data_IF_086166578256
#
_entry.id   IF_086166578256
#
_cell.length_a   1.000
_cell.length_b   1.000
_cell.length_c   1.000
_cell.angle_alpha   90.00
_cell.angle_beta   90.00
_cell.angle_gamma   90.00
#
_symmetry.space_group_name_H-M   'P 1'
#
loop_
_entity.id
_entity.type
_entity.pdbx_description
1 polymer ?
#
# COMPACT_ATOMS: atom_id res chain seq x y z
N UNK A 1 -12.31 33.26 9.19
CA UNK A 1 -12.45 32.43 8.31
C UNK A 1 -12.54 31.27 8.45
N UNK A 2 -13.02 30.56 7.77
CA UNK A 2 -13.39 28.72 7.90
C UNK A 2 -12.26 28.26 8.29
N UNK A 3 -12.11 27.31 9.22
CA UNK A 3 -10.87 26.07 9.25
C UNK A 3 -10.63 25.24 8.37
N UNK A 4 -9.49 25.61 7.99
CA UNK A 4 -8.69 24.48 7.28
C UNK A 4 -9.09 23.19 6.85
N UNK A 5 -8.55 22.28 6.09
CA UNK A 5 -8.30 20.70 6.80
C UNK A 5 -7.15 20.57 6.20
N UNK A 6 -6.50 19.22 6.62
CA UNK A 6 -5.27 19.05 6.12
C UNK A 6 -4.58 18.94 4.99
N UNK A 7 -6.00 18.42 3.97
CA UNK A 7 -6.17 18.69 2.27
C UNK A 7 -5.65 20.42 1.96
N UNK A 8 -6.68 21.07 2.26
CA UNK A 8 -6.62 22.44 2.06
C UNK A 8 -5.31 23.21 2.78
N UNK A 9 -4.24 22.65 3.18
CA UNK A 9 -3.08 23.37 3.73
C UNK A 9 -2.41 22.55 2.63
N UNK A 10 -2.37 21.44 2.05
CA UNK A 10 -1.29 20.84 1.63
C UNK A 10 -1.45 21.47 0.32
N UNK A 11 -2.59 21.58 0.06
CA UNK A 11 -3.33 21.89 -1.74
C UNK A 11 -2.66 23.07 -1.56
N UNK A 12 -2.85 24.12 -1.09
CA UNK A 12 -3.05 25.29 -0.94
C UNK A 12 -1.50 26.41 -1.34
N UNK A 13 -0.35 25.51 -0.59
CA UNK A 13 0.88 25.60 0.10
C UNK A 13 1.58 24.98 -1.77
N UNK A 14 1.06 24.53 -2.48
CA UNK A 14 1.62 23.96 -3.53
C UNK A 14 1.16 24.47 -5.08
N UNK A 15 -0.28 25.25 -4.98
CA UNK A 15 -0.63 25.86 -5.95
C UNK A 15 0.53 26.63 -6.31
N UNK A 16 0.66 26.81 -7.73
CA UNK A 16 1.63 27.84 -8.59
C UNK A 16 0.66 28.77 -9.39
N UNK A 17 -0.25 27.65 -9.81
CA UNK A 17 -1.09 28.82 -10.56
C UNK A 17 -2.51 28.33 -10.63
N UNK A 18 -3.82 28.95 -10.72
CA UNK A 18 -5.05 28.51 -11.25
C UNK A 18 -5.40 29.10 -12.29
N UNK A 19 -6.11 27.77 -13.32
CA UNK A 19 -6.88 28.25 -13.87
C UNK A 19 -8.56 28.97 -13.91
N UNK A 20 -9.24 29.49 -15.04
CA UNK A 20 -10.41 30.12 -14.96
C UNK A 20 -10.98 29.21 -14.37
N UNK A 21 -11.29 27.66 -15.13
CA UNK A 21 -11.78 26.57 -15.10
C UNK A 21 -11.66 25.65 -13.72
N UNK A 22 -11.09 26.38 -12.92
CA UNK A 22 -10.56 25.71 -11.63
C UNK A 22 -9.48 24.37 -11.60
N UNK A 23 -9.05 24.27 -12.81
CA UNK A 23 -7.60 23.72 -13.20
C UNK A 23 -6.34 24.44 -12.45
N UNK A 24 -5.78 23.20 -11.24
CA UNK A 24 -4.46 24.07 -10.77
C UNK A 24 -3.30 23.50 -11.37
N UNK A 25 -1.89 24.24 -11.56
CA UNK A 25 -0.45 23.70 -11.57
C UNK A 25 -0.30 23.38 -9.92
N UNK A 26 -0.21 22.29 -9.93
CA UNK A 26 0.67 21.86 -8.71
C UNK A 26 1.83 21.39 -8.69
N UNK A 27 3.07 22.20 -7.74
CA UNK A 27 4.12 22.15 -7.49
C UNK A 27 4.36 20.16 -7.29
N UNK A 28 5.65 20.03 -7.50
CA UNK A 28 5.84 18.28 -7.01
C UNK A 28 7.20 18.57 -6.01
N UNK A 29 7.09 18.16 -4.97
CA UNK A 29 8.23 18.02 -3.92
C UNK A 29 9.56 16.56 -4.39
N UNK A 30 8.30 15.55 -4.33
CA UNK A 30 9.35 14.26 -4.06
C UNK A 30 8.67 13.65 -5.73
N UNK A 31 9.18 12.97 -6.36
CA UNK A 31 8.91 12.11 -7.60
C UNK A 31 9.78 10.34 -7.18
N UNK A 32 9.04 9.91 -7.01
CA UNK A 32 9.24 8.24 -6.55
C UNK A 32 9.20 7.97 -8.13
N UNK A 33 10.56 6.83 -8.70
CA UNK A 33 10.62 6.50 -10.09
C UNK A 33 10.28 4.82 -9.91
N UNK A 34 10.15 3.98 -10.84
CA UNK A 34 10.34 2.55 -10.90
C UNK A 34 10.39 2.27 -12.26
N UNK A 35 10.80 1.15 -12.46
CA UNK A 35 10.93 0.46 -13.77
C UNK A 35 9.84 0.30 -14.78
N UNK A 36 8.89 0.28 -14.35
CA UNK A 36 7.33 0.02 -15.28
C UNK A 36 6.54 0.79 -15.90
N UNK A 37 7.14 2.24 -15.19
CA UNK A 37 6.26 3.08 -15.97
C UNK A 37 7.03 4.65 -16.15
N UNK A 38 8.58 4.08 -16.03
CA UNK A 38 9.52 4.98 -16.57
C UNK A 38 10.11 5.22 -17.86
N UNK A 39 10.20 3.86 -18.58
CA UNK A 39 10.87 3.98 -19.98
C UNK A 39 10.18 5.18 -20.71
N UNK A 40 9.22 4.69 -21.16
CA UNK A 40 8.09 5.31 -21.95
C UNK A 40 8.19 7.36 -21.65
N UNK A 41 8.02 7.36 -20.21
CA UNK A 41 8.54 8.78 -20.09
C UNK A 41 9.73 9.42 -20.20
N UNK A 42 10.41 8.72 -20.00
CA UNK A 42 12.32 9.19 -20.40
C UNK A 42 12.45 9.15 -21.71
N UNK A 43 11.55 8.24 -22.61
CA UNK A 43 12.09 8.35 -24.21
C UNK A 43 10.92 9.28 -24.71
N UNK A 44 10.05 9.76 -23.82
CA UNK A 44 9.35 11.15 -24.22
C UNK A 44 10.09 12.28 -24.04
N UNK A 45 10.40 12.71 -23.00
CA UNK A 45 11.75 13.83 -22.69
C UNK A 45 12.82 13.76 -23.66
N UNK A 46 13.43 12.78 -24.02
CA UNK A 46 14.51 12.51 -25.09
C UNK A 46 14.15 12.69 -26.23
N UNK A 47 13.18 12.57 -27.00
CA UNK A 47 12.43 12.99 -28.23
C UNK A 47 11.86 14.49 -27.79
N UNK A 48 11.50 15.23 -27.18
CA UNK A 48 11.56 16.28 -26.99
C UNK A 48 12.74 17.11 -26.64
N UNK A 49 13.86 16.60 -26.71
CA UNK A 49 14.95 17.20 -26.28
C UNK A 49 15.09 17.47 -25.07
N UNK A 50 14.37 17.61 -24.21
CA UNK A 50 14.29 17.80 -22.55
C UNK A 50 15.20 16.69 -21.78
N UNK A 51 15.44 17.47 -20.33
CA UNK A 51 16.22 16.62 -19.25
C UNK A 51 14.62 17.06 -18.14
N UNK A 52 15.01 16.09 -17.33
CA UNK A 52 14.58 15.97 -15.84
C UNK A 52 14.88 17.16 -15.02
N UNK A 53 13.99 18.15 -15.08
CA UNK A 53 14.58 19.81 -14.70
C UNK A 53 14.70 19.34 -13.41
N UNK A 54 14.62 18.86 -12.17
CA UNK A 54 15.05 19.05 -10.64
C UNK A 54 15.57 17.43 -10.54
N UNK A 55 16.66 17.03 -10.74
CA UNK A 55 16.88 15.30 -10.40
C UNK A 55 16.84 15.06 -8.99
N UNK A 56 17.48 15.91 -7.93
CA UNK A 56 17.12 15.55 -6.81
C UNK A 56 16.19 15.55 -5.98
N UNK A 57 14.95 15.94 -6.62
CA UNK A 57 13.74 15.34 -6.73
C UNK A 57 13.13 14.05 -6.86
N UNK A 58 14.45 13.29 -7.38
CA UNK A 58 13.83 12.16 -8.17
C UNK A 58 14.29 11.19 -7.12
N UNK A 59 13.80 9.99 -6.61
CA UNK A 59 13.99 8.57 -6.18
C UNK A 59 13.69 7.43 -6.95
N UNK A 60 14.96 6.79 -7.48
CA UNK A 60 14.29 5.81 -8.34
C UNK A 60 15.10 4.68 -7.74
N UNK A 61 14.13 3.29 -7.53
CA UNK A 61 14.27 1.99 -7.12
C UNK A 61 13.62 1.11 -8.51
N UNK A 62 13.74 -0.24 -8.79
CA UNK A 62 13.68 -0.84 -9.04
C UNK A 62 12.53 -2.56 -7.81
N UNK A 63 11.36 -2.63 -8.38
CA UNK A 63 10.88 -3.42 -7.12
C UNK A 63 9.62 -4.27 -8.07
N UNK A 64 9.30 -4.06 -9.05
CA UNK A 64 7.93 -4.86 -9.99
C UNK A 64 8.66 -6.26 -10.66
N UNK A 65 9.39 -5.98 -11.14
CA UNK A 65 10.29 -6.78 -12.32
C UNK A 65 11.22 -7.44 -11.82
N UNK A 66 11.85 -7.42 -10.50
CA UNK A 66 12.87 -7.82 -9.60
C UNK A 66 12.56 -9.38 -9.33
N UNK A 67 13.47 -10.66 -9.40
CA UNK A 67 13.23 -12.18 -9.13
C UNK A 67 13.27 -11.76 -7.12
N UNK A 68 12.41 -12.64 -6.22
CA UNK A 68 12.38 -12.64 -5.11
C UNK A 68 12.99 -14.07 -4.57
N UNK A 69 13.91 -14.49 -5.81
CA UNK A 69 14.59 -15.63 -5.46
C UNK A 69 15.98 -16.06 -5.74
N UNK A 70 17.17 -16.54 -6.03
CA UNK A 70 18.35 -16.35 -6.33
C UNK A 70 18.55 -15.45 -7.30
N UNK A 71 18.99 -13.68 -6.67
CA UNK A 71 19.67 -13.38 -8.02
C UNK A 71 20.61 -13.29 -8.73
N UNK A 72 21.25 -13.92 -7.97
CA UNK A 72 22.74 -14.85 -9.22
C UNK A 72 22.45 -15.29 -10.33
N UNK A 73 21.34 -15.22 -11.26
CA UNK A 73 20.31 -16.04 -12.10
C UNK A 73 20.42 -14.98 -13.08
N UNK A 74 20.46 -13.42 -12.42
CA UNK A 74 19.43 -12.36 -13.12
C UNK A 74 18.27 -12.51 -13.49
N UNK A 75 17.67 -11.78 -14.44
CA UNK A 75 16.45 -11.54 -14.55
C UNK A 75 15.84 -12.33 -16.06
N UNK A 76 15.25 -13.39 -15.83
CA UNK A 76 14.88 -14.75 -17.05
C UNK A 76 13.77 -14.05 -17.88
N UNK A 77 13.10 -13.61 -17.59
CA UNK A 77 12.22 -13.09 -18.23
C UNK A 77 12.41 -11.38 -19.22
N UNK A 78 12.80 -11.46 -20.59
CA UNK A 78 12.89 -10.26 -21.25
C UNK A 78 12.48 -9.22 -20.82
N UNK A 79 11.45 -8.68 -21.09
CA UNK A 79 10.58 -7.72 -21.34
C UNK A 79 10.79 -7.08 -19.45
N UNK A 80 10.77 -7.90 -18.09
CA UNK A 80 11.64 -7.76 -17.25
C UNK A 80 12.61 -7.05 -17.18
N UNK A 81 14.09 -7.67 -17.46
CA UNK A 81 15.13 -7.54 -17.59
C UNK A 81 15.38 -6.02 -18.54
N UNK A 82 14.76 -6.29 -19.96
CA UNK A 82 14.58 -4.12 -20.51
C UNK A 82 14.58 -3.36 -19.51
N UNK A 83 13.41 -3.28 -19.12
CA UNK A 83 12.70 -2.30 -17.90
C UNK A 83 13.63 -1.93 -16.86
N UNK A 84 14.39 -3.19 -16.39
CA UNK A 84 15.18 -3.07 -15.55
C UNK A 84 16.79 -2.34 -15.82
N UNK A 85 17.18 -3.20 -16.93
CA UNK A 85 17.85 -1.89 -17.49
C UNK A 85 17.84 -0.73 -18.52
N UNK A 86 16.92 -0.38 -18.78
CA UNK A 86 16.63 0.72 -18.90
C UNK A 86 16.21 1.58 -18.00
N UNK A 87 15.76 1.69 -16.98
CA UNK A 87 16.34 2.35 -15.59
C UNK A 87 17.21 2.22 -14.92
N UNK A 88 18.24 1.63 -14.92
CA UNK A 88 19.82 1.66 -14.72
C UNK A 88 20.66 2.89 -15.65
N UNK A 89 20.20 2.61 -16.77
CA UNK A 89 21.22 3.69 -18.01
C UNK A 89 19.83 5.09 -17.96
N UNK A 90 19.33 5.34 -17.51
CA UNK A 90 18.67 6.62 -17.58
C UNK A 90 18.82 7.09 -15.71
N UNK A 91 18.68 6.42 -15.00
CA UNK A 91 18.97 7.09 -13.54
C UNK A 91 20.37 7.41 -13.56
N UNK A 92 21.64 6.63 -14.05
CA UNK A 92 22.79 6.62 -14.52
C UNK A 92 23.01 7.91 -15.88
N UNK A 93 22.32 8.04 -16.62
CA UNK A 93 22.38 9.04 -17.65
C UNK A 93 22.04 10.82 -17.43
N UNK A 94 20.80 10.42 -15.97
CA UNK A 94 20.29 12.21 -15.79
C UNK A 94 20.81 11.82 -13.87
N UNK A 95 21.85 10.83 -13.52
CA UNK A 95 22.64 11.46 -12.40
C UNK A 95 21.22 11.70 -11.01
N UNK A 96 20.14 10.49 -10.79
CA UNK A 96 19.60 10.28 -10.28
C UNK A 96 19.70 9.57 -9.62
N UNK A 97 19.17 9.89 -8.20
CA UNK A 97 19.76 8.28 -6.44
C UNK A 97 18.82 7.18 -7.14
N UNK A 98 19.63 6.55 -7.08
CA UNK A 98 19.21 5.22 -8.05
C UNK A 98 19.46 3.76 -6.63
N UNK A 99 18.53 3.48 -5.96
CA UNK A 99 18.68 1.82 -5.33
C UNK A 99 18.59 0.91 -6.57
N UNK A 100 19.51 0.10 -7.18
CA UNK A 100 19.29 -0.89 -8.29
C UNK A 100 19.25 -2.16 -7.07
N UNK A 101 18.76 -3.24 -8.56
CA UNK A 101 18.77 -4.64 -7.62
C UNK A 101 20.01 -5.21 -6.55
N UNK A 102 20.80 -4.57 -6.58
CA UNK A 102 22.28 -5.05 -5.82
C UNK A 102 22.16 -4.27 -4.37
N UNK A 103 21.59 -3.03 -4.76
CA UNK A 103 22.06 -1.98 -3.29
C UNK A 103 20.99 -2.87 -2.29
N UNK A 104 21.71 -2.40 -1.08
CA UNK A 104 21.14 -3.20 0.15
C UNK A 104 19.56 -2.55 0.45
N UNK A 105 19.84 -1.16 -0.18
CA UNK A 105 18.29 0.01 0.31
C UNK A 105 17.44 -0.73 -0.81
N UNK A 106 17.80 -1.96 -1.55
CA UNK A 106 16.63 -1.61 -2.37
C UNK A 106 15.13 -2.70 -2.05
N UNK A 107 14.44 -2.11 -2.48
CA UNK A 107 12.71 -2.54 -1.73
C UNK A 107 11.60 -1.83 -2.95
N UNK A 108 10.32 -2.26 -1.75
CA UNK A 108 9.42 -1.60 -2.25
C UNK A 108 9.36 -0.15 -2.76
N UNK A 109 9.04 0.49 -3.71
CA UNK A 109 9.43 2.29 -4.13
C UNK A 109 8.12 2.87 -2.67
N UNK A 110 7.46 2.25 -2.09
CA UNK A 110 6.59 2.91 -0.92
C UNK A 110 6.79 2.62 0.21
N UNK A 111 7.75 1.32 0.26
CA UNK A 111 8.60 1.04 1.39
C UNK A 111 9.75 1.87 1.99
N UNK A 112 11.16 2.05 0.91
CA UNK A 112 12.20 2.37 0.88
C UNK A 112 11.86 4.46 0.80
N UNK A 113 10.84 4.93 0.65
CA UNK A 113 11.01 6.35 0.26
C UNK A 113 10.82 6.40 1.75
N UNK A 114 9.58 6.26 2.85
CA UNK A 114 9.68 6.33 3.80
C UNK A 114 11.19 6.12 5.20
N UNK A 115 11.52 5.30 4.52
CA UNK A 115 13.16 4.47 5.10
C UNK A 115 13.89 5.11 5.26
N UNK A 116 14.41 5.90 3.91
CA UNK A 116 15.18 6.91 3.56
C UNK A 116 14.76 8.38 3.81
N UNK A 117 13.88 8.43 5.11
CA UNK A 117 13.45 9.78 4.61
C UNK A 117 13.25 11.14 3.53
N UNK A 118 12.72 10.20 2.09
CA UNK A 118 12.89 10.31 0.82
C UNK A 118 11.35 11.50 1.25
N UNK A 119 10.33 10.88 1.95
CA UNK A 119 8.78 11.41 2.26
C UNK A 119 8.79 11.96 3.06
N UNK A 120 8.59 13.32 3.42
CA UNK A 120 8.46 13.72 4.82
C UNK A 120 7.03 14.57 4.53
N UNK A 121 6.56 14.98 5.78
CA UNK A 121 5.64 15.95 6.07
C UNK A 121 5.31 17.35 5.39
N UNK A 122 4.18 17.56 4.65
CA UNK A 122 4.12 18.30 4.23
C UNK A 122 4.44 18.37 2.60
N UNK A 123 4.88 17.40 2.07
CA UNK A 123 4.94 17.17 0.98
C UNK A 123 4.05 16.87 -0.13
N UNK A 124 4.52 17.21 -1.48
CA UNK A 124 3.83 16.66 -2.77
C UNK A 124 4.50 15.58 -2.98
N UNK A 125 3.97 14.33 -3.40
CA UNK A 125 5.31 12.79 -3.63
C UNK A 125 3.93 12.20 -4.70
N UNK A 126 4.69 11.84 -5.86
CA UNK A 126 3.81 11.26 -6.76
C UNK A 126 5.19 10.09 -6.95
N UNK A 127 4.19 9.30 -7.89
CA UNK A 127 4.57 8.04 -8.65
C UNK A 127 3.43 7.87 -9.92
N UNK A 128 4.58 6.57 -10.60
CA UNK A 128 3.62 6.21 -11.46
C UNK A 128 3.10 4.82 -11.17
N UNK A 129 2.97 4.55 -9.79
CA UNK A 129 1.95 3.40 -8.93
C UNK A 129 0.92 3.95 -8.00
N UNK A 130 0.00 3.30 -8.27
CA UNK A 130 -1.46 3.88 -7.96
C UNK A 130 -1.48 4.07 -5.96
N UNK A 131 -0.53 2.77 -5.66
CA UNK A 131 0.02 2.75 -3.78
C UNK A 131 0.60 4.13 -3.28
N UNK A 132 0.74 4.84 -4.55
CA UNK A 132 1.71 6.21 -3.87
C UNK A 132 1.02 6.97 -2.41
N UNK A 133 -0.63 6.94 -2.31
CA UNK A 133 -1.06 7.25 -1.02
C UNK A 133 -0.76 6.82 0.46
N UNK A 134 0.36 5.55 0.64
CA UNK A 134 0.77 5.12 1.29
C UNK A 134 1.75 6.43 1.83
N UNK A 135 1.93 6.87 1.17
CA UNK A 135 3.12 8.68 1.73
C UNK A 135 1.96 9.42 2.87
N UNK A 136 0.53 9.19 2.27
CA UNK A 136 0.19 10.32 2.76
C UNK A 136 -0.41 9.60 4.32
N UNK A 137 0.35 8.90 5.12
CA UNK A 137 0.31 8.49 6.47
C UNK A 137 1.57 9.52 7.39
N UNK A 138 2.55 10.13 6.51
CA UNK A 138 3.39 11.42 7.11
C UNK A 138 2.53 12.95 6.90
N UNK A 139 1.33 12.76 6.42
CA UNK A 139 0.47 13.97 6.04
C UNK A 139 1.09 14.59 4.68
N UNK A 140 1.85 14.08 3.75
CA UNK A 140 1.64 13.97 2.08
C UNK A 140 0.64 13.88 1.53
N UNK A 141 0.67 15.55 0.89
CA UNK A 141 -0.60 14.86 -0.68
C UNK A 141 0.49 13.95 -1.55
N UNK A 142 0.21 12.88 -1.34
CA UNK A 142 0.71 11.78 -2.35
C UNK A 142 -0.51 10.90 -3.22
N UNK A 143 0.49 10.80 -4.32
CA UNK A 143 -0.97 10.34 -5.58
C UNK A 143 0.15 9.70 -6.61
N UNK A 144 -0.78 8.01 -7.07
CA UNK A 144 -0.75 7.84 -8.19
C UNK A 144 -0.99 8.92 -9.35
N UNK A 145 -0.06 8.50 -10.40
CA UNK A 145 -0.23 9.08 -11.90
C UNK A 145 0.54 8.26 -13.52
N UNK A 146 -0.06 8.54 -14.36
CA UNK A 146 -0.05 7.62 -15.27
C UNK A 146 1.08 7.63 -16.09
N UNK A 147 1.79 7.54 -16.74
CA UNK A 147 2.83 7.18 -17.40
C UNK A 147 3.44 8.90 -18.45
N UNK A 148 2.43 9.34 -18.67
CA UNK A 148 2.48 10.86 -19.59
C UNK A 148 2.58 12.08 -18.15
N UNK A 149 1.92 11.71 -17.41
CA UNK A 149 2.17 12.80 -16.24
C UNK A 149 3.79 12.61 -15.57
N UNK A 150 4.03 11.10 -15.64
CA UNK A 150 5.35 10.79 -15.18
C UNK A 150 6.67 11.53 -16.10
N UNK A 151 6.40 11.71 -17.46
CA UNK A 151 6.93 12.12 -17.96
C UNK A 151 7.06 13.97 -18.06
N UNK A 152 6.24 14.61 -17.84
CA UNK A 152 5.33 15.76 -17.41
C UNK A 152 5.90 16.51 -15.92
N UNK A 153 5.73 15.73 -15.00
CA UNK A 153 6.55 15.88 -13.51
C UNK A 153 8.07 15.41 -14.18
N UNK A 154 8.94 14.90 -14.81
CA UNK A 154 10.16 14.92 -14.51
C UNK A 154 10.48 16.14 -15.51
N UNK A 155 9.95 16.55 -16.44
CA UNK A 155 10.25 17.55 -16.58
C UNK A 155 9.89 19.24 -16.43
N UNK A 156 9.05 19.20 -15.66
CA UNK A 156 8.64 20.69 -15.20
C UNK A 156 8.33 20.58 -13.52
N UNK A 157 8.66 19.44 -12.87
CA UNK A 157 8.15 19.24 -11.40
C UNK A 157 6.80 19.70 -11.14
N UNK A 158 6.08 19.92 -11.80
CA UNK A 158 4.59 20.30 -11.98
C UNK A 158 3.37 19.05 -12.29
N UNK A 159 2.40 19.33 -11.82
CA UNK A 159 0.87 18.41 -12.17
C UNK A 159 -0.36 19.26 -12.43
N UNK A 160 -0.89 19.30 -13.92
CA UNK A 160 -2.41 19.83 -14.18
C UNK A 160 -3.18 18.99 -13.26
N UNK A 161 -4.04 19.25 -12.11
CA UNK A 161 -5.08 18.98 -11.40
C UNK A 161 -6.30 19.88 -11.23
N UNK A 162 -7.45 19.14 -10.83
CA UNK A 162 -8.39 19.86 -9.80
C UNK A 162 -8.54 19.20 -8.49
N UNK A 163 -8.92 20.29 -7.70
CA UNK A 163 -8.99 20.16 -6.09
C UNK A 163 -10.50 18.80 -6.20
N UNK A 164 -9.49 18.07 -4.82
CA UNK A 164 -10.80 16.94 -4.68
C UNK A 164 -11.38 17.26 -3.84
N UNK A 165 -12.95 16.79 -3.40
CA UNK A 165 -13.31 16.87 -2.06
C UNK A 165 -12.85 16.67 -0.92
N UNK A 166 -13.23 16.62 0.27
CA UNK A 166 -12.54 16.77 1.41
C UNK A 166 -13.63 15.18 2.16
N UNK A 167 -12.86 14.24 2.08
CA UNK A 167 -13.80 13.37 3.44
C UNK A 167 -12.81 12.89 4.68
N UNK A 168 -13.49 12.67 5.87
CA UNK A 168 -13.19 12.59 7.23
C UNK A 168 -13.70 10.97 7.39
N UNK A 169 -12.72 10.13 7.46
CA UNK A 169 -13.01 8.67 7.93
C UNK A 169 -12.53 8.80 9.28
N UNK A 170 -13.66 8.87 10.49
CA UNK A 170 -13.14 9.08 11.75
C UNK A 170 -12.95 7.00 12.29
N UNK A 171 -12.19 7.08 12.61
CA UNK A 171 -12.25 5.87 13.68
C UNK A 171 -12.03 6.15 15.13
N UNK A 172 -13.26 5.88 15.81
CA UNK A 172 -12.90 6.25 17.30
C UNK A 172 -13.34 4.92 18.55
N UNK A 173 -12.53 5.18 19.55
CA UNK A 173 -12.86 3.59 20.86
C UNK A 173 -11.33 2.81 20.39
N UNK A 174 -11.25 1.82 20.69
CA UNK A 174 -10.21 1.19 20.81
C UNK A 174 -10.31 -0.27 20.17
N UNK A 175 -9.06 -0.48 19.40
CA UNK A 175 -9.17 -1.78 19.03
C UNK A 175 -9.42 -3.13 19.92
N UNK A 176 -9.79 -4.30 19.32
CA UNK A 176 -10.21 -5.31 19.83
C UNK A 176 -8.42 -6.33 19.65
N UNK A 177 -7.87 -6.93 20.53
CA UNK A 177 -6.74 -7.84 20.32
C UNK A 177 -6.56 -8.63 19.13
N UNK A 178 -5.97 -8.46 18.49
CA UNK A 178 -5.83 -8.85 16.93
C UNK A 178 -6.38 -8.47 16.11
N UNK A 179 -6.84 -7.30 16.42
CA UNK A 179 -7.34 -6.48 14.73
C UNK A 179 -6.18 -5.52 14.21
N UNK A 180 -6.17 -5.05 13.10
CA UNK A 180 -4.90 -4.10 13.02
C UNK A 180 -5.66 -3.24 11.87
N UNK A 181 -4.50 -2.57 11.38
CA UNK A 181 -4.86 -1.28 10.68
C UNK A 181 -5.49 -1.97 9.26
N UNK A 182 -4.85 -3.57 8.59
CA UNK A 182 -5.37 -3.90 7.53
C UNK A 182 -7.02 -3.96 7.60
N UNK A 183 -7.51 -4.44 8.84
CA UNK A 183 -8.93 -4.84 9.33
C UNK A 183 -9.81 -3.27 9.12
N UNK A 184 -9.15 -2.68 10.08
CA UNK A 184 -9.61 -1.08 9.62
C UNK A 184 -10.14 0.09 8.32
N UNK A 185 -8.69 -0.71 6.84
CA UNK A 185 -9.11 -0.07 5.89
C UNK A 185 -9.71 -1.37 5.22
N UNK A 186 -9.64 -2.82 5.65
CA UNK A 186 -11.08 -3.29 4.75
C UNK A 186 -12.47 -2.85 5.21
N UNK A 187 -12.71 -2.97 6.60
CA UNK A 187 -13.98 -2.46 6.79
C UNK A 187 -14.32 -0.97 6.66
N UNK A 188 -13.31 0.11 6.52
CA UNK A 188 -13.96 0.94 5.59
C UNK A 188 -14.38 0.95 4.59
N UNK A 189 -13.21 0.22 3.70
CA UNK A 189 -13.88 -0.37 2.03
C UNK A 189 -15.26 -1.08 2.07
N UNK A 190 -14.96 -1.76 3.04
CA UNK A 190 -17.10 -2.74 2.83
C UNK A 190 -17.90 -1.77 3.23
N UNK A 191 -17.49 -1.21 3.92
CA UNK A 191 -18.84 -0.12 4.21
C UNK A 191 -19.04 1.21 3.56
N UNK A 192 -17.93 2.09 2.49
CA UNK A 192 -18.36 3.00 1.54
C UNK A 192 -18.19 2.16 0.41
N UNK A 193 -17.62 1.34 -0.16
CA UNK A 193 -17.69 0.69 -1.22
C UNK A 193 -16.47 1.07 -2.24
N UNK A 194 -16.07 0.78 -3.42
CA UNK A 194 -14.26 0.43 -3.75
C UNK A 194 -15.27 2.03 -4.40
N UNK A 195 -15.93 2.78 -4.99
CA UNK A 195 -16.33 3.82 -5.37
C UNK A 195 -16.55 4.72 -4.07
N UNK A 196 -16.71 4.86 -3.27
CA UNK A 196 -17.54 5.82 -2.32
C UNK A 196 -16.48 7.28 -2.09
N UNK A 197 -14.95 6.81 -2.17
CA UNK A 197 -14.31 7.71 -2.06
C UNK A 197 -13.62 8.67 -3.56
N UNK A 198 -14.22 8.13 -4.86
CA UNK A 198 -14.74 8.56 -6.10
C UNK A 198 -14.63 10.41 -6.02
N UNK A 199 -13.47 11.06 -6.41
CA UNK A 199 -13.51 12.56 -6.07
C UNK A 199 -13.17 12.99 -5.11
N UNK A 200 -12.48 12.61 -3.97
CA UNK A 200 -12.16 12.73 -2.39
C UNK A 200 -10.77 12.55 -2.08
N UNK A 201 -10.27 13.58 -1.27
CA UNK A 201 -9.02 13.54 -0.60
C UNK A 201 -9.29 12.95 0.88
N UNK A 202 -8.90 11.47 1.42
CA UNK A 202 -9.42 11.47 2.58
C UNK A 202 -8.62 11.17 3.50
N UNK A 203 -8.81 12.31 4.69
CA UNK A 203 -8.64 12.12 6.08
C UNK A 203 -8.70 11.07 6.96
N UNK A 204 -8.02 10.36 7.18
CA UNK A 204 -8.26 9.66 8.32
C UNK A 204 -7.98 10.04 10.02
N UNK A 205 -8.84 9.93 11.01
CA UNK A 205 -8.80 10.74 12.41
C UNK A 205 -9.88 9.94 13.50
N UNK A 206 -9.88 10.37 14.35
CA UNK A 206 -10.08 9.56 15.71
C UNK A 206 -8.94 9.01 16.35
N UNK A 207 -9.62 8.54 17.82
CA UNK A 207 -8.62 7.66 18.18
C UNK A 207 -7.97 7.07 18.20
N UNK A 208 -8.79 6.09 17.50
CA UNK A 208 -8.22 4.47 17.12
C UNK A 208 -6.97 4.37 15.78
N UNK A 209 -6.86 5.54 15.12
CA UNK A 209 -6.01 5.75 14.06
C UNK A 209 -4.85 6.82 14.76
N UNK A 210 -5.14 7.66 15.71
CA UNK A 210 -4.05 8.43 16.76
C UNK A 210 -2.77 6.95 17.18
N UNK A 211 -3.84 5.89 17.80
CA UNK A 211 -2.87 4.80 18.33
C UNK A 211 -1.88 3.68 17.78
N UNK A 212 -2.31 4.34 16.01
CA UNK A 212 -1.75 3.06 15.10
C UNK A 212 -0.46 3.31 14.81
N UNK A 213 0.45 2.86 14.73
CA UNK A 213 2.10 2.51 14.87
C UNK A 213 2.00 3.54 13.26
N UNK A 214 3.48 4.14 12.90
CA UNK A 214 3.48 4.82 11.19
C UNK A 214 2.96 3.32 10.22
N UNK A 215 3.57 2.59 10.50
CA UNK A 215 3.13 1.21 9.32
C UNK A 215 1.55 1.02 9.56
N UNK A 216 1.01 1.12 10.62
CA UNK A 216 -0.42 1.11 10.35
C UNK A 216 -1.25 2.14 9.91
N UNK A 217 -0.25 3.35 9.95
CA UNK A 217 -1.02 4.41 9.44
C UNK A 217 -0.82 4.37 7.39
N UNK A 218 0.45 3.82 7.22
CA UNK A 218 1.48 3.20 5.80
C UNK A 218 -0.02 2.48 5.24
N UNK A 219 -0.19 1.62 6.01
CA UNK A 219 -1.73 0.59 5.79
C UNK A 219 -2.74 1.24 5.28
N UNK A 220 -3.23 1.60 5.81
CA UNK A 220 -4.53 2.21 5.93
C UNK A 220 -4.55 3.67 4.71
N UNK A 221 -3.62 4.80 4.75
CA UNK A 221 -3.42 5.27 3.37
C UNK A 221 -3.00 4.56 2.02
N UNK A 222 -1.97 3.69 2.36
CA UNK A 222 -2.12 2.64 1.07
C UNK A 222 -3.15 2.25 0.25
N UNK A 223 -4.28 1.95 1.05
CA UNK A 223 -5.39 1.59 0.62
C UNK A 223 -6.84 2.26 0.66
N UNK A 224 -6.33 3.48 0.53
CA UNK A 224 -7.57 4.61 0.76
C UNK A 224 -7.90 4.67 -1.27
N UNK A 225 -6.84 4.02 -1.98
CA UNK A 225 -6.92 4.11 -3.60
C UNK A 225 -8.35 2.99 -3.68
N UNK A 226 -8.09 1.99 -2.63
CA UNK A 226 -8.93 0.98 -3.05
C UNK A 226 -10.29 1.40 -2.92
N UNK A 227 -10.75 2.10 -2.39
CA UNK A 227 -11.65 3.16 -1.69
C UNK A 227 -12.46 4.18 -3.05
N UNK A 228 -11.47 3.70 -4.27
CA UNK A 228 -11.27 5.37 -4.78
C UNK A 228 -11.37 6.66 -4.49
N UNK A 229 -10.64 6.47 -3.51
CA UNK A 229 -9.80 8.30 -3.33
C UNK A 229 -8.59 8.62 -4.46
N UNK A 230 -8.55 9.92 -4.24
CA UNK A 230 -7.35 10.23 -4.69
C UNK A 230 -6.32 10.01 -4.05
N UNK A 231 -6.39 10.33 -2.66
CA UNK A 231 -5.52 10.39 -1.74
C UNK A 231 -5.81 10.28 -0.61
N UNK A 232 -5.32 9.54 0.50
CA UNK A 232 -5.56 9.15 1.89
C UNK A 232 -4.32 10.16 2.46
N UNK A 233 -4.56 10.53 3.78
CA UNK A 233 -3.43 10.80 4.97
C UNK A 233 -4.08 10.74 6.35
N UNK A 234 -2.97 10.73 7.06
CA UNK A 234 -3.16 10.84 8.28
C UNK A 234 -2.43 12.35 8.97
N UNK A 235 -2.57 13.27 9.85
CA UNK A 235 -2.44 14.20 10.77
C UNK A 235 -0.87 13.78 11.44
N UNK A 236 -0.06 14.70 11.17
CA UNK A 236 1.12 14.85 11.83
C UNK A 236 1.31 14.53 13.30
N UNK A 237 1.72 14.10 14.21
CA UNK A 237 1.77 13.96 15.66
C UNK A 237 3.22 13.07 15.89
N UNK A 238 3.77 12.91 17.09
CA UNK A 238 4.92 12.95 17.72
C UNK A 238 5.70 11.07 17.28
N UNK A 239 4.66 10.83 16.66
CA UNK A 239 5.15 9.56 16.20
C UNK A 239 5.31 9.93 14.45
N UNK A 240 4.97 10.38 13.86
CA UNK A 240 5.10 11.01 12.77
C UNK A 240 6.77 11.75 13.03
N UNK A 241 6.78 12.67 13.89
CA UNK A 241 7.88 12.97 13.99
C UNK A 241 9.14 12.14 14.20
N UNK A 242 8.74 11.27 15.04
CA UNK A 242 9.81 10.54 15.87
C UNK A 242 10.26 9.35 14.68
N UNK A 243 9.37 8.87 13.88
CA UNK A 243 9.48 7.94 12.97
C UNK A 243 10.61 8.71 11.62
N UNK A 244 10.14 9.91 11.48
CA UNK A 244 11.04 10.59 10.55
C UNK A 244 12.08 11.11 11.04
N UNK A 245 12.80 11.31 12.36
CA UNK A 245 13.93 11.61 12.94
C UNK A 245 15.13 10.68 12.54
N UNK A 246 16.16 11.51 12.07
CA UNK A 246 17.69 11.04 11.98
C UNK A 246 17.73 9.94 10.57
N UNK A 247 16.59 9.76 9.98
CA UNK A 247 16.92 9.23 8.48
C UNK A 247 17.38 9.45 7.36
N UNK A 248 17.98 8.96 6.51
CA UNK A 248 19.31 9.50 5.70
C UNK A 248 18.89 11.13 5.29
N UNK A 249 17.69 11.08 4.50
CA UNK A 249 17.22 11.89 3.58
C UNK A 249 16.49 13.06 4.58
N UNK A 250 15.98 13.43 5.96
CA UNK A 250 15.56 14.12 6.62
C UNK A 250 16.35 15.31 7.31
N UNK A 251 16.09 16.37 7.29
CA UNK A 251 16.60 17.70 7.55
C UNK A 251 17.36 17.49 8.95
N UNK A 252 18.49 18.12 9.30
CA UNK A 252 19.21 17.83 10.07
C UNK A 252 20.05 19.21 10.69
N UNK A 253 19.85 18.84 12.21
CA UNK A 253 20.78 20.53 13.08
C UNK A 253 19.09 21.37 12.86
N UNK A 254 19.51 22.64 12.60
CA UNK A 254 18.28 23.94 12.31
C UNK A 254 17.59 23.65 11.44
N UNK A 255 17.94 23.09 10.11
CA UNK A 255 16.70 22.78 9.30
C UNK A 255 15.61 21.76 10.25
N UNK A 256 16.40 20.80 10.89
CA UNK A 256 15.09 19.80 11.62
C UNK A 256 14.21 20.95 12.67
N UNK A 257 14.85 21.58 13.41
CA UNK A 257 14.08 22.53 14.43
C UNK A 257 13.08 22.90 13.51
N UNK A 258 13.77 23.58 12.41
CA UNK A 258 12.04 24.46 11.56
C UNK A 258 11.30 22.93 10.75
N UNK A 259 11.78 22.50 10.57
CA UNK A 259 10.58 21.66 9.84
C UNK A 259 9.68 20.75 10.63
N UNK A 260 10.62 21.04 11.92
CA UNK A 260 9.34 19.63 13.49
C UNK A 260 8.20 21.01 13.91
N UNK A 261 8.58 22.19 13.71
CA UNK A 261 7.93 23.65 13.72
C UNK A 261 6.82 23.55 12.77
N UNK A 262 6.98 23.39 11.93
CA UNK A 262 6.01 23.61 10.83
C UNK A 262 5.28 22.49 10.69
N UNK A 263 6.01 21.37 10.68
CA UNK A 263 4.63 19.96 10.36
C UNK A 263 4.19 20.02 11.82
N UNK A 264 4.25 20.91 12.68
CA UNK A 264 3.14 20.56 13.84
C UNK A 264 2.00 21.11 13.62
N UNK A 265 1.97 22.01 12.49
CA UNK A 265 1.15 22.90 12.45
C UNK A 265 0.00 21.68 11.10
N UNK A 266 0.55 20.53 10.28
CA UNK A 266 0.28 19.87 9.38
C UNK A 266 -0.95 19.10 10.16
N UNK A 267 -1.96 19.37 10.26
CA UNK A 267 -3.51 19.16 10.80
C UNK A 267 -4.76 19.81 10.65
N UNK A 268 -6.13 18.95 10.33
CA UNK A 268 -7.20 20.14 10.26
C UNK A 268 -7.69 21.00 11.66
N UNK A 269 -8.05 22.02 10.98
CA UNK A 269 -8.30 23.07 12.12
C UNK A 269 -9.78 22.49 12.95
N UNK A 270 -9.74 22.92 14.07
CA UNK A 270 -10.55 22.38 14.89
C UNK A 270 -12.53 22.68 14.35
N UNK A 271 -12.66 23.93 13.55
CA UNK A 271 -13.59 24.08 13.18
C UNK A 271 -13.43 23.67 11.21
N UNK A 272 -12.76 22.85 10.96
CA UNK A 272 -12.60 22.75 9.80
C UNK A 272 -13.94 22.08 9.20
N UNK A 273 -14.61 22.18 7.70
CA UNK A 273 -15.52 21.55 7.28
C UNK A 273 -15.31 20.49 6.28
N UNK A 274 -15.84 19.18 6.16
CA UNK A 274 -15.62 18.21 5.47
C UNK A 274 -16.87 17.84 4.30
N UNK A 275 -16.74 17.85 3.06
CA UNK A 275 -17.85 17.35 2.19
C UNK A 275 -18.58 16.12 2.54
N UNK A 276 -18.16 15.00 3.82
CA UNK A 276 -18.16 13.86 4.04
C UNK A 276 -17.29 13.34 4.76
N UNK A 277 -18.64 12.71 6.02
CA UNK A 277 -17.32 12.04 6.77
C UNK A 277 -17.75 11.42 7.00
N UNK A 278 -17.63 9.47 7.91
CA UNK A 278 -17.63 8.63 7.31
C UNK A 278 -17.77 7.98 9.45
N UNK A 279 -18.48 7.35 10.46
CA UNK A 279 -17.86 7.17 11.53
C UNK A 279 -17.88 6.00 11.35
N UNK A 280 -16.74 5.18 12.08
CA UNK A 280 -16.86 4.05 12.59
C UNK A 280 -15.96 3.91 14.05
N UNK A 281 -17.07 2.84 14.85
CA UNK A 281 -16.57 2.21 16.11
C UNK A 281 -15.34 1.55 16.07
N UNK A 282 -14.56 1.26 16.39
CA UNK A 282 -13.16 0.51 16.19
C UNK A 282 -13.19 -0.63 17.16
N UNK A 283 -14.37 -0.61 18.16
CA UNK A 283 -14.86 -2.01 18.90
C UNK A 283 -15.32 -2.59 18.38
N UNK A 284 -16.35 -2.46 17.18
CA UNK A 284 -17.22 -3.14 16.10
C UNK A 284 -16.28 -4.07 15.08
N UNK A 285 -15.57 -3.46 14.86
CA UNK A 285 -14.11 -4.34 13.83
C UNK A 285 -13.57 -4.94 14.65
N UNK A 286 -13.98 -6.14 13.74
CA UNK A 286 -13.75 -7.64 13.71
C UNK A 286 -12.26 -7.83 12.76
N UNK A 287 -11.17 -9.25 12.74
CA UNK A 287 -10.50 -9.17 12.12
C UNK A 287 -11.32 -9.94 10.40
N UNK A 288 -10.70 -9.36 9.43
CA UNK A 288 -11.46 -8.89 7.62
C UNK A 288 -10.98 -10.05 6.66
N UNK A 289 -12.08 -10.61 5.91
CA UNK A 289 -11.46 -11.09 5.29
C UNK A 289 -12.28 -11.32 3.70
N UNK A 290 -11.86 -10.77 2.43
CA UNK A 290 -12.44 -10.56 1.27
C UNK A 290 -13.03 -12.01 1.07
N UNK A 291 -14.50 -11.80 0.93
CA UNK A 291 -14.52 -13.28 0.02
C UNK A 291 -15.25 -13.20 -1.32
N UNK A 292 -15.00 -12.25 -2.00
CA UNK A 292 -15.30 -12.07 -4.11
C UNK A 292 -14.25 -11.31 -4.29
N UNK A 293 -14.51 -10.57 -5.89
CA UNK A 293 -13.64 -9.98 -6.27
C UNK A 293 -13.03 -9.43 -6.56
N UNK A 294 -13.32 -8.55 -5.50
CA UNK A 294 -13.21 -6.82 -4.80
C UNK A 294 -12.91 -6.62 -3.01
N UNK A 295 -12.07 -5.41 -3.10
CA UNK A 295 -11.64 -5.34 -1.47
C UNK A 295 -12.99 -4.74 -1.15
N UNK A 296 -14.15 -4.60 -1.78
CA UNK A 296 -15.96 -3.88 -0.44
C UNK A 296 -16.27 -5.27 -0.21
N UNK A 297 -15.91 -6.56 -1.19
CA UNK A 297 -16.55 -8.09 -0.86
C UNK A 297 -15.91 -8.51 0.00
N UNK A 298 -15.62 -7.95 1.74
CA UNK A 298 -15.25 -8.41 2.80
C UNK A 298 -16.55 -8.05 3.65
N UNK A 299 -15.99 -9.32 4.53
CA UNK A 299 -16.66 -9.34 5.73
C UNK A 299 -15.90 -9.62 7.05
N UNK A 300 -16.28 -9.29 8.58
CA UNK A 300 -15.75 -10.38 9.21
C UNK A 300 -15.07 -11.92 9.29
N UNK A 301 -14.68 -12.19 9.91
CA UNK A 301 -14.22 -13.82 9.49
C UNK A 301 -15.06 -15.09 10.18
N UNK A 302 -15.70 -14.35 11.01
CA UNK A 302 -17.36 -15.48 12.01
C UNK A 302 -17.82 -15.16 10.91
N UNK A 303 -18.20 -15.01 10.04
CA UNK A 303 -19.29 -14.81 8.79
C UNK A 303 -19.28 -15.41 7.82
N UNK A 304 -20.10 -15.45 6.98
CA UNK A 304 -20.55 -16.76 6.23
C UNK A 304 -20.36 -15.57 4.49
N UNK A 305 -20.42 -16.61 3.78
CA UNK A 305 -20.48 -15.54 2.20
C UNK A 305 -21.84 -15.76 1.81
N UNK A 306 -21.84 -14.31 1.51
CA UNK A 306 -23.66 -13.52 1.65
C UNK A 306 -24.01 -14.83 0.42
N UNK A 307 -25.53 -14.66 0.50
CA UNK A 307 -26.16 -15.47 -0.34
C UNK A 307 -26.87 -14.15 -1.46
N UNK A 308 -26.61 -14.56 -2.68
CA UNK A 308 -26.72 -13.41 -3.90
C UNK A 308 -28.74 -13.26 -3.93
N UNK A 309 -28.95 -14.92 -3.77
CA UNK A 309 -30.74 -14.69 -3.55
C UNK A 309 -31.24 -13.56 -2.80
N UNK A 310 -30.37 -13.05 -1.65
CA UNK A 310 -31.06 -12.09 -0.88
C UNK A 310 -30.71 -10.56 -1.16
N UNK A 311 -30.08 -10.29 -1.90
CA UNK A 311 -29.72 -9.31 -2.69
C UNK A 311 -31.35 -9.00 -4.01
N UNK A 312 -31.71 -7.40 -3.06
CA UNK A 312 -33.08 -6.91 -3.81
C UNK A 312 -32.32 -6.04 -5.21
N UNK A 313 -31.06 -5.52 -5.41
CA UNK A 313 -30.45 -4.70 -6.14
C UNK A 313 -29.89 -5.88 -7.53
N UNK A 314 -30.73 -5.95 -8.48
CA UNK A 314 -30.01 -6.96 -9.46
C UNK A 314 -28.83 -6.94 -9.79
N UNK A 315 -28.61 -5.58 -10.18
CA UNK A 315 -26.72 -5.65 -10.99
C UNK A 315 -25.84 -5.93 -9.62
N UNK A 316 -26.02 -6.12 -8.63
CA UNK A 316 -24.94 -5.86 -7.17
C UNK A 316 -25.61 -8.03 -7.07
N UNK A 317 -26.57 -8.24 -7.08
CA UNK A 317 -27.14 -9.49 -7.35
C UNK A 317 -25.61 -10.25 -8.06
N UNK A 318 -26.10 -9.75 -9.74
CA UNK A 318 -25.36 -10.71 -10.73
C UNK A 318 -23.79 -10.15 -10.53
N UNK A 319 -23.30 -9.48 -9.84
CA UNK A 319 -22.07 -9.34 -9.52
C UNK A 319 -21.36 -10.07 -8.69
N UNK A 320 -22.50 -10.29 -7.38
CA UNK A 320 -22.48 -11.70 -6.31
C UNK A 320 -22.08 -12.98 -6.93
N UNK A 321 -22.67 -13.17 -8.03
CA UNK A 321 -23.06 -14.73 -8.24
C UNK A 321 -21.85 -14.88 -9.07
N UNK A 322 -21.35 -13.82 -10.02
CA UNK A 322 -20.08 -13.84 -11.07
C UNK A 322 -18.96 -13.86 -10.07
N UNK A 323 -19.13 -13.41 -8.54
CA UNK A 323 -17.90 -13.26 -8.00
C UNK A 323 -18.09 -14.70 -7.10
N UNK A 324 -18.83 -15.45 -7.13
CA UNK A 324 -18.80 -16.53 -6.34
C UNK A 324 -18.75 -17.23 -6.92
N UNK A 325 -18.50 -18.26 -8.39
CA UNK A 325 -18.78 -18.39 -9.45
C UNK A 325 -16.66 -18.55 -9.78
N UNK A 326 -16.77 -17.37 -9.90
CA UNK A 326 -14.92 -16.91 -10.00
C UNK A 326 -14.27 -17.72 -8.74
N UNK A 327 -14.64 -17.30 -7.32
CA UNK A 327 -14.15 -17.57 -6.39
C UNK A 327 -14.39 -18.89 -6.13
N UNK A 328 -15.32 -19.74 -6.64
CA UNK A 328 -15.45 -21.05 -6.57
C UNK A 328 -16.23 -21.13 -5.02
N UNK A 329 -16.82 -20.31 -4.66
CA UNK A 329 -17.44 -20.16 -3.33
C UNK A 329 -19.11 -20.74 -3.60
N UNK A 330 -19.53 -21.15 -2.56
CA UNK A 330 -21.31 -21.82 -2.30
C UNK A 330 -21.67 -20.50 -1.19
N UNK A 331 -22.51 -20.04 -1.72
CA UNK A 331 -23.49 -18.96 -0.57
C UNK A 331 -23.50 -19.83 0.68
N UNK A 332 -23.34 -19.21 2.07
CA UNK A 332 -23.54 -19.13 3.39
C UNK A 332 -22.84 -20.52 3.71
N UNK A 333 -21.76 -20.35 2.97
CA UNK A 333 -20.19 -21.00 3.23
C UNK A 333 -19.52 -20.39 4.46
N UNK A 334 -19.23 -21.06 5.76
CA UNK A 334 -18.32 -20.08 6.18
C UNK A 334 -17.39 -19.69 6.18
N UNK A 335 -16.66 -18.72 6.31
CA UNK A 335 -15.35 -18.21 5.78
C UNK A 335 -14.71 -18.93 6.50
N UNK A 336 -14.73 -19.24 7.84
CA UNK A 336 -13.84 -20.52 8.36
C UNK A 336 -13.41 -22.02 7.80
N UNK A 337 -14.58 -22.18 6.66
CA UNK A 337 -14.18 -23.45 6.42
C UNK A 337 -13.58 -23.26 4.97
N UNK A 338 -13.13 -22.10 4.29
CA UNK A 338 -12.42 -21.63 3.43
C UNK A 338 -11.25 -22.27 3.70
N UNK A 339 -10.44 -23.10 2.48
CA UNK A 339 -9.29 -24.08 2.70
C UNK A 339 -8.38 -22.81 1.65
N UNK A 340 -6.68 -22.72 2.62
CA UNK A 340 -5.81 -21.69 1.53
C UNK A 340 -4.91 -22.94 0.50
N UNK A 341 -4.78 -22.52 -0.17
CA UNK A 341 -3.07 -23.16 -1.18
C UNK A 341 -1.79 -22.60 -1.19
N UNK A 342 -2.16 -21.38 -0.82
CA UNK A 342 -1.31 -20.86 -0.80
C UNK A 342 -1.23 -19.55 0.02
N UNK A 343 0.06 -19.09 0.62
CA UNK A 343 0.21 -17.64 1.61
C UNK A 343 0.98 -16.51 1.12
N UNK A 344 0.82 -15.23 1.58
CA UNK A 344 1.63 -14.61 0.58
C UNK A 344 1.18 -13.54 1.93
N UNK A 345 2.55 -13.56 2.59
CA UNK A 345 3.06 -11.84 3.98
C UNK A 345 4.46 -11.38 2.99
N UNK A 346 3.52 -9.89 2.28
CA UNK A 346 4.19 -9.32 1.70
C UNK A 346 3.68 -7.89 0.91
N UNK A 347 4.27 -7.34 0.09
CA UNK A 347 3.18 -6.20 -0.21
C UNK A 347 3.94 -4.84 0.18
N UNK A 348 3.48 -3.74 -0.62
CA UNK A 348 3.65 -2.20 -0.18
C UNK A 348 2.87 -1.88 0.95
N UNK A 349 1.74 -3.00 1.24
CA UNK A 349 0.89 -3.21 2.29
C UNK A 349 0.97 -3.40 3.34
N UNK A 350 1.45 -4.54 3.63
CA UNK A 350 2.44 -5.27 4.68
C UNK A 350 3.16 -5.89 4.46
N UNK A 351 4.69 -5.61 4.64
CA UNK A 351 5.83 -5.90 4.60
C UNK A 351 7.19 -5.42 5.27
N UNK A 352 6.47 -4.16 6.32
CA UNK A 352 7.37 -3.87 7.26
C UNK A 352 7.91 -4.73 8.36
N UNK A 353 8.61 -4.51 9.26
CA UNK A 353 9.30 -5.13 10.11
C UNK A 353 7.92 -5.49 10.89
N UNK A 354 7.04 -4.14 11.91
CA UNK A 354 6.08 -4.67 12.65
C UNK A 354 5.29 -5.84 11.88
N UNK A 355 4.56 -5.90 10.41
CA UNK A 355 3.81 -6.95 9.88
C UNK A 355 4.32 -8.45 9.72
N UNK A 356 6.19 -8.51 9.47
CA UNK A 356 6.66 -9.53 9.94
C UNK A 356 6.63 -9.72 11.22
N UNK A 357 6.92 -9.36 12.29
CA UNK A 357 7.02 -9.67 13.83
C UNK A 357 5.50 -9.70 14.22
N UNK A 358 4.67 -9.42 13.86
CA UNK A 358 2.92 -9.63 13.79
C UNK A 358 2.93 -11.20 13.38
N UNK A 359 3.44 -11.62 12.08
CA UNK A 359 3.06 -12.77 11.61
C UNK A 359 3.88 -13.91 12.48
N UNK A 360 5.10 -13.38 12.45
CA UNK A 360 6.11 -14.21 13.02
C UNK A 360 5.79 -14.94 14.49
N UNK A 361 5.04 -13.89 15.57
CA UNK A 361 4.68 -14.02 16.58
C UNK A 361 3.18 -15.03 16.91
N UNK A 362 2.85 -15.62 15.49
CA UNK A 362 1.40 -16.32 15.26
C UNK A 362 2.20 -18.10 15.16
N UNK A 363 3.38 -17.79 14.30
CA UNK A 363 3.54 -19.21 13.57
C UNK A 363 4.58 -19.70 14.76
N UNK A 364 5.15 -19.22 15.61
CA UNK A 364 6.46 -19.31 16.35
C UNK A 364 6.41 -20.79 17.11
N UNK A 365 7.30 -21.78 16.74
CA UNK A 365 6.99 -23.51 17.29
C UNK A 365 6.05 -24.25 16.25
N UNK A 366 5.56 -23.29 15.53
CA UNK A 366 4.24 -24.35 14.83
C UNK A 366 4.59 -24.66 13.29
N UNK A 367 4.26 -25.52 12.52
CA UNK A 367 4.14 -25.64 10.99
C UNK A 367 2.90 -25.27 10.49
N UNK A 368 3.17 -24.93 9.21
CA UNK A 368 1.75 -24.92 8.34
C UNK A 368 1.41 -26.01 8.01
N UNK A 369 0.23 -26.01 7.89
CA UNK A 369 -0.53 -27.10 7.41
C UNK A 369 -0.05 -28.01 5.69
N UNK A 370 -0.83 -29.02 6.24
CA UNK A 370 -0.22 -29.80 4.73
C UNK A 370 -0.80 -29.46 3.57
N UNK A 371 -2.13 -29.13 3.39
CA UNK A 371 -2.46 -28.61 2.27
C UNK A 371 -2.34 -27.24 1.70
N UNK A 372 -1.31 -26.31 2.83
CA UNK A 372 -0.66 -25.27 2.00
C UNK A 372 0.49 -26.02 1.14
N UNK A 373 0.36 -25.31 -0.19
CA UNK A 373 1.64 -25.69 -0.94
C UNK A 373 2.64 -24.63 -0.85
N UNK A 374 2.46 -23.95 -0.71
CA UNK A 374 3.26 -22.53 -0.41
C UNK A 374 3.05 -21.45 0.62
N UNK A 375 3.60 -21.03 1.31
CA UNK A 375 3.74 -20.29 1.80
C UNK A 375 4.97 -19.18 1.76
N UNK A 376 4.92 -17.63 1.54
CA UNK A 376 5.71 -17.06 0.52
C UNK A 376 5.66 -15.50 2.31
N UNK A 377 7.08 -15.30 2.21
CA UNK A 377 7.21 -13.83 3.44
C UNK A 377 8.28 -13.43 2.28
N UNK A 378 8.03 -12.11 1.85
CA UNK A 378 8.74 -11.13 0.90
C UNK A 378 8.65 -9.70 1.73
N UNK A 379 9.77 -9.78 2.45
CA UNK A 379 10.54 -8.34 3.28
C UNK A 379 10.25 -7.01 1.74
N UNK A 380 9.91 -5.84 2.65
CA UNK A 380 9.95 -4.41 1.85
C UNK A 380 11.05 -4.14 1.89
N UNK A 381 12.30 -4.46 1.97
CA UNK A 381 13.56 -3.53 1.59
C UNK A 381 13.99 -4.80 2.09
N UNK A 382 15.74 -4.20 1.42
CA UNK A 382 16.91 -4.85 2.27
C UNK A 382 16.90 -4.61 3.77
N UNK A 383 16.71 -3.38 3.62
CA UNK A 383 17.16 -3.02 5.17
C UNK A 383 16.28 -3.92 6.11
N UNK A 384 14.76 -3.42 5.87
CA UNK A 384 13.39 -4.76 6.47
C UNK A 384 14.63 -5.82 6.81
N UNK A 385 14.69 -6.70 5.47
CA UNK A 385 15.53 -7.76 5.58
C UNK A 385 16.74 -8.51 6.51
N UNK A 386 17.49 -7.15 6.55
CA UNK A 386 18.62 -7.41 7.18
C UNK A 386 17.95 -7.39 8.81
N UNK A 387 17.22 -6.19 9.06
CA UNK A 387 16.65 -5.97 10.26
C UNK A 387 15.75 -7.39 11.02
N UNK A 388 14.68 -7.80 10.18
CA UNK A 388 14.41 -9.23 10.18
C UNK A 388 15.31 -10.65 10.39
N UNK A 389 15.93 -10.55 9.59
CA UNK A 389 17.21 -11.44 9.79
C UNK A 389 18.05 -11.42 11.29
N UNK A 390 18.76 -10.15 11.47
CA UNK A 390 18.95 -10.28 12.80
C UNK A 390 18.44 -9.99 13.94
N UNK A 391 16.83 -10.08 13.89
CA UNK A 391 15.74 -10.35 14.75
C UNK A 391 15.54 -12.02 14.61
N UNK A 392 16.23 -12.67 13.92
CA UNK A 392 15.75 -13.69 13.59
C UNK A 392 14.47 -14.60 13.39
N UNK A 393 13.70 -13.73 12.91
CA UNK A 393 12.58 -13.51 12.09
C UNK A 393 12.34 -14.83 11.13
N UNK A 394 13.52 -14.49 9.87
CA UNK A 394 13.75 -15.56 9.01
C UNK A 394 13.64 -17.26 9.72
N UNK A 395 14.12 -17.56 10.72
CA UNK A 395 14.34 -18.56 10.86
C UNK A 395 13.21 -19.16 11.87
N UNK A 396 12.75 -18.71 12.29
CA UNK A 396 11.21 -18.72 12.65
C UNK A 396 9.80 -19.29 11.40
N UNK A 397 10.12 -17.84 10.40
CA UNK A 397 9.49 -18.45 9.37
C UNK A 397 9.83 -19.57 8.41
N UNK A 398 11.38 -20.24 8.62
CA UNK A 398 11.94 -21.19 7.78
C UNK A 398 11.04 -22.20 8.33
N UNK A 399 11.72 -22.59 9.70
CA UNK A 399 11.30 -23.80 10.72
C UNK A 399 9.79 -23.58 10.65
N UNK A 400 8.68 -22.98 10.28
CA UNK A 400 7.53 -23.16 10.00
C UNK A 400 6.89 -23.87 8.90
N UNK A 401 7.90 -23.58 8.17
CA UNK A 401 7.78 -23.93 6.57
C UNK A 401 7.50 -23.06 5.52
N UNK A 402 7.60 -21.44 5.85
CA UNK A 402 7.34 -20.63 4.52
C UNK A 402 8.67 -20.35 3.91
N UNK A 403 8.61 -20.14 2.81
CA UNK A 403 9.94 -19.35 2.03
C UNK A 403 10.42 -17.95 2.06
N UNK A 404 11.35 -17.87 2.90
CA UNK A 404 11.71 -16.65 2.88
C UNK A 404 12.48 -16.24 2.13
N UNK A 405 11.80 -14.80 1.06
CA UNK A 405 12.48 -13.99 -0.51
C UNK A 405 13.18 -12.96 0.03
N UNK A 406 13.75 -12.62 -1.46
CA UNK A 406 14.10 -11.27 -1.83
C UNK A 406 13.38 -9.96 -1.61
N UNK A 407 13.56 -8.97 -1.35
CA UNK A 407 12.70 -7.86 -1.30
C UNK A 407 12.02 -7.87 -2.67
N UNK A 408 10.75 -7.22 -2.85
CA UNK A 408 10.16 -7.15 -3.86
C UNK A 408 8.71 -6.96 -3.88
N UNK A 409 7.81 -6.50 -5.47
CA UNK A 409 6.35 -7.13 -5.12
C UNK A 409 5.87 -8.51 -5.29
N UNK A 410 6.60 -8.82 -5.61
CA UNK A 410 6.28 -10.77 -5.59
C UNK A 410 4.93 -10.89 -6.06
N UNK A 411 4.44 -11.61 -5.56
CA UNK A 411 2.98 -12.33 -5.95
C UNK A 411 1.43 -10.99 -5.73
N UNK A 412 2.50 -10.24 -5.21
CA UNK A 412 1.34 -8.50 -5.07
C UNK A 412 0.67 -8.35 -6.99
N UNK A 413 1.50 -8.06 -7.66
CA UNK A 413 1.14 -7.96 -9.11
C UNK A 413 1.43 -9.49 -10.20
N UNK A 414 1.90 -10.40 -9.75
CA UNK A 414 2.29 -11.61 -10.21
C UNK A 414 3.03 -11.50 -11.44
N UNK A 415 4.23 -10.56 -11.74
CA UNK A 415 4.76 -9.97 -12.83
C UNK A 415 6.45 -10.99 -12.73
N UNK A 416 6.12 -11.54 -11.83
CA UNK A 416 7.65 -12.58 -11.63
C UNK A 416 6.70 -14.22 -11.24
N UNK A 417 8.04 -14.47 -11.26
CA UNK A 417 7.21 -16.33 -10.92
C UNK A 417 6.47 -16.72 -9.47
N UNK A 418 6.36 -15.69 -8.67
CA UNK A 418 5.72 -15.94 -7.59
C UNK A 418 4.06 -15.46 -8.03
N UNK A 419 3.49 -16.60 -8.23
CA UNK A 419 1.96 -16.59 -8.99
C UNK A 419 0.74 -17.43 -8.55
N UNK A 420 -0.01 -17.40 -8.52
CA UNK A 420 -1.45 -18.46 -8.22
C UNK A 420 -1.40 -19.30 -9.67
N UNK A 421 -1.84 -20.61 -9.71
CA UNK A 421 -2.03 -21.54 -10.89
C UNK A 421 -3.27 -21.18 -11.00
N UNK A 422 -4.11 -21.19 -11.98
CA UNK A 422 -5.66 -21.38 -11.93
C UNK A 422 -6.16 -22.21 -10.98
N UNK A 423 -7.46 -21.73 -10.19
CA UNK A 423 -8.01 -22.20 -9.47
C UNK A 423 -7.62 -22.25 -7.83
N UNK A 424 -6.29 -21.87 -7.74
CA UNK A 424 -5.44 -22.05 -6.41
C UNK A 424 -6.03 -20.64 -5.67
N UNK A 425 -6.00 -20.84 -4.27
CA UNK A 425 -6.87 -20.21 -3.06
C UNK A 425 -5.19 -19.33 -2.94
N UNK A 426 -5.29 -17.75 -2.41
CA UNK A 426 -4.64 -17.45 -1.33
C UNK A 426 -5.03 -16.66 -0.41
N UNK A 427 -4.31 -16.92 1.34
CA UNK A 427 -4.55 -16.11 2.09
C UNK A 427 -3.08 -14.99 1.87
N UNK A 428 -3.57 -13.62 1.83
CA UNK A 428 -2.61 -12.88 1.14
C UNK A 428 -3.18 -11.31 1.77
N UNK A 429 -1.78 -10.85 2.44
CA UNK A 429 -1.33 -9.50 2.91
C UNK A 429 -1.28 -8.33 2.00
N UNK A 430 -1.41 -8.66 0.72
CA UNK A 430 -1.70 -7.67 -0.35
C UNK A 430 -2.69 -6.87 -0.74
N UNK A 431 -3.07 -5.98 -1.52
CA UNK A 431 -3.96 -4.98 -1.42
C UNK A 431 -5.36 -4.90 -2.37
N UNK A 432 -5.20 -5.61 -3.33
CA UNK A 432 -6.24 -5.72 -4.40
C UNK A 432 -6.24 -7.32 -5.06
N UNK A 433 -7.62 -7.76 -4.75
CA UNK A 433 -7.82 -9.18 -5.47
C UNK A 433 -8.82 -9.02 -6.72
N UNK A 434 -9.03 -8.44 -7.44
CA UNK A 434 -9.91 -8.81 -8.69
C UNK A 434 -8.88 -9.96 -9.26
N UNK A 435 -9.96 -10.16 -10.10
CA UNK A 435 -9.85 -11.74 -11.04
C UNK A 435 -8.58 -11.32 -11.73
N UNK A 436 -7.22 -12.43 -12.22
CA UNK A 436 -6.33 -12.36 -12.25
C UNK A 436 -5.01 -11.78 -11.52
N UNK A 437 -5.47 -10.91 -10.18
CA UNK A 437 -4.34 -10.40 -10.13
C UNK A 437 -3.00 -11.20 -9.15
N UNK A 438 -3.39 -12.07 -8.99
CA UNK A 438 -2.40 -12.86 -8.70
C UNK A 438 -1.75 -13.79 -9.41
N UNK A 439 -2.05 -14.22 -10.35
CA UNK A 439 -2.05 -15.24 -11.44
C UNK A 439 -3.54 -15.71 -12.06
N UNK A 440 -3.42 -15.70 -13.82
CA UNK A 440 -4.40 -16.34 -13.92
C UNK A 440 -5.27 -16.84 -13.63
N UNK A 441 -6.65 -16.83 -13.15
CA UNK A 441 -7.65 -18.10 -12.33
C UNK A 441 -7.37 -18.04 -11.02
N UNK A 442 -6.24 -17.26 -10.56
CA UNK A 442 -6.01 -17.14 -9.26
C UNK A 442 -7.20 -16.79 -8.13
N UNK A 443 -7.18 -17.49 -7.19
CA UNK A 443 -8.22 -16.79 -6.37
C UNK A 443 -7.21 -15.87 -4.89
N UNK A 444 -8.11 -15.08 -4.85
CA UNK A 444 -7.25 -14.29 -3.50
C UNK A 444 -8.04 -13.57 -2.93
N UNK A 445 -7.74 -14.05 -1.14
CA UNK A 445 -8.30 -13.36 -0.02
C UNK A 445 -8.07 -12.32 0.55
N UNK A 446 -7.75 -11.34 0.79
CA UNK A 446 -7.11 -10.11 1.49
C UNK A 446 -7.32 -10.40 2.96
N UNK A 447 -6.10 -10.54 3.77
CA UNK A 447 -6.03 -10.41 5.38
C UNK A 447 -5.19 -9.41 6.26
N UNK A 448 -5.06 -9.34 7.46
CA UNK A 448 -3.95 -8.77 7.78
C UNK A 448 -2.32 -10.23 8.01
N UNK A 449 -1.71 -9.40 8.31
CA UNK A 449 -0.48 -10.34 8.77
C UNK A 449 -0.55 -11.89 9.41
N UNK A 450 -0.86 -11.61 10.56
CA UNK A 450 -1.23 -12.15 11.74
C UNK A 450 -2.92 -13.48 11.05
N UNK A 451 -3.47 -12.86 10.58
CA UNK A 451 -4.71 -13.69 9.78
C UNK A 451 -4.04 -14.45 8.57
N UNK A 452 -3.18 -13.68 7.75
CA UNK A 452 -2.64 -15.13 7.02
C UNK A 452 -1.74 -16.34 7.42
N UNK A 453 -0.67 -15.19 8.93
CA UNK A 453 -0.02 -16.58 9.40
C UNK A 453 -1.02 -17.95 9.86
N UNK A 454 -1.95 -16.99 10.56
CA UNK A 454 -2.82 -18.32 11.22
C UNK A 454 -3.52 -19.52 9.96
N UNK A 455 -4.08 -18.69 8.75
CA UNK A 455 -4.33 -19.58 7.53
C UNK A 455 -3.12 -20.28 7.26
N UNK A 456 -2.21 -20.02 7.29
CA UNK A 456 -1.10 -21.01 7.03
C UNK A 456 -1.05 -22.40 7.75
N UNK A 457 -1.27 -22.20 9.34
CA UNK A 457 -1.57 -23.17 10.19
C UNK A 457 -2.09 -23.70 10.29
N UNK A 458 -3.00 -23.55 9.83
CA UNK A 458 -4.59 -23.94 10.00
C UNK A 458 -5.35 -24.77 8.34
N UNK A 459 -4.54 -24.37 7.89
CA UNK A 459 -5.05 -24.69 6.16
C UNK A 459 -6.75 -23.77 5.89
N UNK A 460 -7.05 -23.46 6.51
CA UNK A 460 -8.34 -22.61 6.29
C UNK A 460 -8.80 -21.12 7.01
N UNK A 461 -9.13 -20.52 6.86
CA UNK A 461 -9.34 -19.02 7.19
C UNK A 461 -9.52 -19.44 8.56
N UNK A 462 -8.85 -18.74 9.70
CA UNK A 462 -9.13 -18.92 11.08
C UNK A 462 -9.73 -17.57 12.37
N UNK A 463 -10.64 -17.26 13.07
CA UNK A 463 -10.44 -15.95 13.98
C UNK A 463 -8.49 -15.54 14.53
N UNK A 464 -7.99 -15.07 14.00
CA UNK A 464 -6.89 -14.88 15.30
C UNK A 464 -7.30 -14.54 16.49
N UNK A 465 -7.80 -14.29 16.99
CA UNK A 465 -8.09 -14.01 18.46
C UNK A 465 -8.46 -14.80 19.36
N UNK A 466 -8.96 -15.78 18.34
CA UNK A 466 -9.23 -17.76 19.15
C UNK A 466 -7.73 -18.68 18.72
N UNK A 467 -6.85 -17.91 18.11
CA UNK A 467 -6.02 -19.01 17.95
C UNK A 467 -4.63 -18.89 18.47
#
# INVERSE_FOLDING_TARGET
MAGRTLFDKLWDEHVVHQESDGTCLIYIDRHLVHEVTSPQAFEGLELAGRKPWRNAANLAVVDHNVPTTDRSKGISDPVSRLQVETLDANAKRFNITYFNINDHRQGIVHVIGPEQGATLPGMTVVCGDSHTSTHGAFACLAMGIGTSEVEHVLATQCLLMKKAKRMLVKVEGTLMPGVTAKDIVLAVIGKIGTAGGTGYAIEFGGSAIRELSMEGRMTICNMAIEAGARAGMVAVDDKTIAYVKDRPMSPKGPDWDLAVAYWKTLHSDADAQFDSVVEIDAAEIAPQVTWGTSPEMVLPVSSRVPDPARESDASRREGMERALAYMGLAPNTPLTEIAVDKVFIGSCTNSRIEDLRAAAAVIKGRKKAGNVKLALVVPGSGLVKAQAEQEGLDKVFREAGFEWREPGCSMCLAMNADRLEPGERSASTSNRNFEGRQGAGGRTHLVSPAMAAAAALAGHFVDVRHF
#
